data_IF_743831771669
#
_entry.id   IF_743831771669
#
_cell.length_a   1.000
_cell.length_b   1.000
_cell.length_c   1.000
_cell.angle_alpha   90.00
_cell.angle_beta   90.00
_cell.angle_gamma   90.00
#
_symmetry.space_group_name_H-M   'P 1'
#
loop_
_entity.id
_entity.type
_entity.pdbx_description
1 polymer ?
#
# COMPACT_ATOMS: atom_id res chain seq x y z
N UNK A 1 -17.42 12.88 18.11
CA UNK A 1 -16.94 14.42 18.08
C UNK A 1 -17.72 14.41 16.77
N UNK A 2 -18.11 15.43 16.03
CA UNK A 2 -18.82 15.69 14.63
C UNK A 2 -17.50 16.79 14.30
N UNK A 3 -16.64 16.44 13.30
CA UNK A 3 -15.32 16.90 12.65
C UNK A 3 -15.66 18.07 11.35
N UNK A 4 -16.40 17.47 10.95
CA UNK A 4 -17.02 18.35 9.72
C UNK A 4 -18.67 18.75 9.48
N UNK A 5 -18.90 19.67 9.80
CA UNK A 5 -20.30 20.32 10.07
C UNK A 5 -21.37 19.93 8.63
N UNK A 6 -19.98 20.91 7.91
CA UNK A 6 -20.98 20.95 6.50
C UNK A 6 -20.97 19.37 5.67
N UNK A 7 -20.28 17.95 6.32
CA UNK A 7 -20.73 16.61 5.65
C UNK A 7 -21.05 16.18 6.59
N UNK A 8 -21.22 16.82 7.91
CA UNK A 8 -21.44 16.03 9.14
C UNK A 8 -21.00 14.75 9.38
N UNK A 9 -19.73 14.42 9.39
CA UNK A 9 -18.65 13.66 9.41
C UNK A 9 -17.87 13.88 10.72
N UNK A 10 -17.77 12.57 11.44
CA UNK A 10 -17.62 12.21 12.87
C UNK A 10 -15.91 11.80 12.76
N UNK A 11 -15.21 12.29 14.00
CA UNK A 11 -14.00 11.76 14.29
C UNK A 11 -13.75 10.17 13.93
N UNK A 12 -15.02 9.77 14.66
CA UNK A 12 -15.19 7.75 14.45
C UNK A 12 -14.80 7.66 13.00
N UNK A 13 -16.25 8.12 12.06
CA UNK A 13 -15.51 7.90 10.61
C UNK A 13 -14.25 8.15 9.92
N UNK A 14 -13.47 9.13 10.16
CA UNK A 14 -12.21 9.55 9.74
C UNK A 14 -11.27 8.86 10.47
N UNK A 15 -11.32 8.14 11.62
CA UNK A 15 -10.57 7.02 12.56
C UNK A 15 -10.86 5.78 11.60
N UNK A 16 -11.87 5.27 11.14
CA UNK A 16 -12.36 4.26 10.45
C UNK A 16 -11.32 4.15 8.98
N UNK A 17 -11.30 5.22 8.82
CA UNK A 17 -10.50 5.40 7.42
C UNK A 17 -9.43 4.84 7.61
N UNK A 18 -8.84 6.20 8.37
CA UNK A 18 -7.41 6.64 8.92
C UNK A 18 -6.57 4.84 9.07
N UNK A 19 -7.82 3.68 9.75
CA UNK A 19 -7.24 2.45 10.31
C UNK A 19 -7.07 1.51 9.16
N UNK A 20 -7.70 2.04 8.08
CA UNK A 20 -8.06 0.79 6.50
C UNK A 20 -6.87 1.60 5.98
N UNK A 21 -5.77 2.02 6.31
CA UNK A 21 -4.85 2.59 5.76
C UNK A 21 -4.79 3.74 4.73
N UNK A 22 -6.28 4.60 4.93
CA UNK A 22 -6.16 5.94 3.74
C UNK A 22 -5.18 6.95 4.46
N UNK A 23 -4.65 7.49 3.97
CA UNK A 23 -3.52 8.69 3.49
C UNK A 23 -5.02 10.21 3.99
N UNK A 24 -4.98 11.25 4.68
CA UNK A 24 -5.69 12.19 4.14
C UNK A 24 -6.22 12.47 3.13
N UNK A 25 -5.13 12.62 2.22
CA UNK A 25 -5.83 12.93 0.74
C UNK A 25 -7.12 11.49 0.26
N UNK A 26 -6.85 10.70 0.74
CA UNK A 26 -7.62 9.68 0.52
C UNK A 26 -8.98 10.31 1.31
N UNK A 27 -9.18 10.11 2.73
CA UNK A 27 -10.20 10.31 2.99
C UNK A 27 -11.02 11.51 2.83
N UNK A 28 -9.92 12.89 2.56
CA UNK A 28 -10.65 14.03 2.16
C UNK A 28 -11.58 13.73 1.06
N UNK A 29 -11.10 13.01 -0.14
CA UNK A 29 -11.91 12.48 -0.98
C UNK A 29 -12.93 11.58 -1.02
N UNK A 30 -12.81 10.75 0.03
CA UNK A 30 -14.30 9.66 0.14
C UNK A 30 -15.04 10.74 0.84
N UNK A 31 -14.74 11.14 2.26
CA UNK A 31 -15.81 11.66 3.26
C UNK A 31 -16.04 13.00 2.68
N UNK A 32 -15.34 13.72 1.74
CA UNK A 32 -15.53 15.58 1.19
C UNK A 32 -15.25 16.44 2.53
N UNK A 33 -14.46 15.99 3.61
CA UNK A 33 -14.35 16.51 4.82
C UNK A 33 -12.89 18.02 3.67
N UNK A 34 -13.18 19.06 4.34
CA UNK A 34 -12.47 20.33 4.22
C UNK A 34 -12.75 20.75 2.19
N UNK A 35 -13.37 20.17 1.93
CA UNK A 35 -13.61 20.77 0.34
C UNK A 35 -14.88 21.67 0.45
N UNK A 36 -15.29 21.99 1.77
CA UNK A 36 -16.29 23.23 1.75
C UNK A 36 -16.20 24.65 2.05
N UNK A 37 -15.97 24.62 3.37
CA UNK A 37 -15.70 25.54 4.04
C UNK A 37 -14.47 25.59 4.62
N UNK A 38 -13.64 24.30 4.63
CA UNK A 38 -12.27 24.61 4.68
C UNK A 38 -11.96 24.22 6.66
N UNK A 39 -12.84 24.52 7.45
CA UNK A 39 -12.66 24.56 8.82
C UNK A 39 -12.53 23.66 9.38
N UNK A 40 -12.58 22.38 8.93
CA UNK A 40 -12.30 21.02 9.45
C UNK A 40 -10.83 20.54 9.50
N UNK A 41 -10.12 21.15 8.58
CA UNK A 41 -8.99 20.52 7.89
C UNK A 41 -8.13 20.27 9.20
N UNK A 42 -7.60 21.01 10.13
CA UNK A 42 -6.45 20.77 10.61
C UNK A 42 -7.43 20.13 12.09
N UNK A 43 -8.31 19.59 12.44
CA UNK A 43 -9.05 19.34 13.30
C UNK A 43 -9.02 17.44 12.91
N UNK A 44 -9.51 17.66 11.45
CA UNK A 44 -9.25 15.96 10.82
C UNK A 44 -7.94 15.33 10.70
N UNK A 45 -7.11 16.29 10.48
CA UNK A 45 -5.44 15.59 10.11
C UNK A 45 -4.92 15.07 11.28
N UNK A 46 -5.27 15.98 12.66
CA UNK A 46 -5.10 15.46 14.50
C UNK A 46 -5.63 14.43 14.64
N UNK A 47 -7.08 13.91 14.14
CA UNK A 47 -7.55 12.50 13.78
C UNK A 47 -6.58 11.94 13.31
N UNK A 48 -6.26 12.02 12.23
CA UNK A 48 -5.59 11.01 11.24
C UNK A 48 -4.04 10.88 11.79
N UNK A 49 -3.65 11.99 12.31
CA UNK A 49 -2.09 11.86 13.23
C UNK A 49 -2.27 11.14 14.37
N UNK A 50 -3.36 10.97 14.91
CA UNK A 50 -3.65 10.19 16.46
C UNK A 50 -3.62 8.53 16.39
N UNK A 51 -4.48 8.50 15.06
CA UNK A 51 -4.46 7.26 14.68
C UNK A 51 -3.18 5.86 14.13
N UNK A 52 -2.16 6.82 13.72
CA UNK A 52 -1.01 6.78 13.10
C UNK A 52 -0.33 6.64 14.61
N UNK A 53 -0.02 7.30 15.20
CA UNK A 53 0.47 6.86 16.88
C UNK A 53 0.18 5.76 17.38
N UNK A 54 -1.00 5.00 17.18
CA UNK A 54 -1.20 3.97 17.96
C UNK A 54 -1.37 3.09 17.17
N UNK A 55 -0.85 2.85 15.84
CA UNK A 55 -1.07 1.70 15.30
C UNK A 55 0.51 0.54 15.99
N UNK A 56 0.53 -0.31 16.36
CA UNK A 56 1.88 -1.41 16.43
C UNK A 56 2.63 -1.52 15.08
N UNK A 57 3.19 -0.79 14.16
CA UNK A 57 4.04 -1.13 13.60
C UNK A 57 4.78 -2.58 13.55
N UNK A 58 4.30 -3.85 12.61
CA UNK A 58 5.14 -5.01 12.80
C UNK A 58 6.51 -4.50 11.94
N UNK A 59 7.48 -5.04 13.02
CA UNK A 59 8.78 -4.47 12.40
C UNK A 59 8.97 -6.14 11.69
N UNK A 60 8.36 -6.13 10.44
CA UNK A 60 8.86 -7.12 9.22
C UNK A 60 10.74 -6.79 8.76
N UNK A 61 11.29 -7.06 9.33
CA UNK A 61 12.65 -7.68 9.10
C UNK A 61 12.55 -8.70 7.51
N UNK A 62 12.69 -8.43 6.70
CA UNK A 62 13.23 -9.15 5.42
C UNK A 62 14.26 -9.30 5.17
N UNK A 63 15.20 -10.28 5.87
CA UNK A 63 16.59 -10.57 6.34
C UNK A 63 16.99 -11.29 4.67
N UNK A 64 16.17 -10.99 3.63
CA UNK A 64 17.07 -11.32 2.49
C UNK A 64 17.27 -10.19 1.50
N UNK A 65 18.16 -9.64 2.11
CA UNK A 65 18.81 -8.45 1.21
C UNK A 65 19.81 -8.45 1.02
N UNK A 66 20.64 -9.40 1.52
CA UNK A 66 22.12 -9.68 1.04
C UNK A 66 22.61 -10.72 0.29
N UNK A 67 22.02 -11.98 0.01
CA UNK A 67 23.00 -13.06 -0.74
C UNK A 67 22.72 -12.22 -2.22
N UNK A 68 23.82 -12.32 -2.23
CA UNK A 68 24.26 -11.89 -3.95
C UNK A 68 23.66 -13.12 -4.82
N UNK A 69 22.97 -12.27 -5.80
CA UNK A 69 22.48 -13.43 -6.59
C UNK A 69 24.05 -13.96 -7.22
N UNK A 70 24.84 -15.33 -7.17
CA UNK A 70 25.95 -16.02 -7.84
C UNK A 70 25.36 -16.55 -9.12
N UNK A 71 25.46 -15.19 -10.30
CA UNK A 71 25.72 -15.84 -11.83
C UNK A 71 26.30 -17.45 -11.61
N UNK A 72 25.57 -18.04 -11.97
CA UNK A 72 26.07 -19.28 -12.53
C UNK A 72 27.37 -19.46 -13.26
N UNK A 73 28.67 -20.11 -13.01
CA UNK A 73 30.10 -20.35 -14.16
C UNK A 73 29.68 -20.63 -14.83
N UNK A 74 29.91 -20.57 -15.89
CA UNK A 74 29.51 -20.69 -17.52
C UNK A 74 29.22 -22.53 -17.17
N UNK A 75 28.22 -22.72 -17.87
CA UNK A 75 27.65 -24.27 -18.55
C UNK A 75 28.75 -24.10 -19.99
N UNK A 76 29.92 -25.29 -19.66
CA UNK A 76 30.73 -25.30 -20.46
C UNK A 76 30.36 -26.86 -21.58
N UNK A 77 29.24 -27.39 -21.24
CA UNK A 77 28.27 -28.32 -21.60
C UNK A 77 27.14 -28.05 -21.98
N UNK A 78 27.30 -26.95 -22.78
CA UNK A 78 25.57 -27.27 -23.86
C UNK A 78 26.00 -28.30 -24.62
N UNK A 79 25.09 -29.40 -24.10
CA UNK A 79 24.50 -30.68 -25.02
C UNK A 79 22.96 -30.09 -25.90
N UNK A 80 23.45 -29.44 -27.29
CA UNK A 80 22.55 -28.51 -27.84
C UNK A 80 21.22 -29.38 -27.93
N UNK A 81 20.36 -28.66 -27.53
CA UNK A 81 18.99 -28.29 -28.16
C UNK A 81 18.97 -29.56 -28.68
N UNK A 82 17.63 -30.41 -28.63
CA UNK A 82 17.15 -31.53 -29.35
C UNK A 82 16.48 -31.11 -30.86
N UNK A 83 17.05 -30.78 -31.56
CA UNK A 83 16.77 -30.54 -33.44
C UNK A 83 15.11 -31.25 -33.09
N UNK A 84 14.07 -29.89 -33.50
CA UNK A 84 13.05 -29.92 -33.99
C UNK A 84 13.03 -31.36 -34.96
N UNK A 85 12.59 -32.95 -34.27
CA UNK A 85 11.86 -33.69 -35.57
C UNK A 85 10.68 -33.66 -35.75
N UNK A 86 10.16 -33.30 -37.10
CA UNK A 86 9.40 -33.44 -38.34
C UNK A 86 8.94 -34.96 -37.90
N UNK A 87 7.40 -34.88 -37.44
CA UNK A 87 6.63 -36.32 -37.86
C UNK A 87 5.19 -35.76 -38.63
N UNK A 88 5.32 -35.94 -39.76
CA UNK A 88 3.92 -36.11 -40.46
C UNK A 88 3.22 -37.53 -40.44
N UNK A 89 1.81 -37.14 -40.62
CA UNK A 89 1.22 -37.77 -40.63
C UNK A 89 0.41 -38.93 -39.95
N UNK A 90 -1.15 -39.13 -39.33
CA UNK A 90 -1.83 -40.21 -39.90
C UNK A 90 -3.23 -39.63 -40.09
#
# INVERSE_FOLDING_TARGET
MIVCVCRRVSDREIARHAHAGMSFDEIQFELGIAMQCGRCESCARDVVAQCCATQPVAAIHNEIAAQTVQLANNILESKAWSSSQHLSAA
#
